data_IF_170386914298
#
_entry.id   IF_170386914298
#
_cell.length_a   1.000
_cell.length_b   1.000
_cell.length_c   1.000
_cell.angle_alpha   90.00
_cell.angle_beta   90.00
_cell.angle_gamma   90.00
#
_symmetry.space_group_name_H-M   'P 1'
#
loop_
_entity.id
_entity.type
_entity.pdbx_description
1 polymer ?
#
# COMPACT_ATOMS: atom_id res chain seq x y z
N UNK A 1 -54.16 -44.29 51.71
CA UNK A 1 -52.68 -45.47 51.32
C UNK A 1 -52.42 -44.45 50.39
N UNK A 2 -51.01 -44.00 50.59
CA UNK A 2 -50.81 -42.39 49.75
C UNK A 2 -49.70 -42.86 48.88
N UNK A 3 -49.56 -42.60 47.69
CA UNK A 3 -48.75 -42.73 46.83
C UNK A 3 -47.34 -41.70 46.89
N UNK A 4 -45.79 -41.47 46.37
CA UNK A 4 -45.30 -40.74 46.46
C UNK A 4 -45.16 -40.46 44.96
N UNK A 5 -45.67 -38.97 44.76
CA UNK A 5 -45.40 -38.57 43.59
C UNK A 5 -43.91 -38.26 43.54
N UNK A 6 -43.21 -39.05 42.91
CA UNK A 6 -41.72 -38.88 42.56
C UNK A 6 -41.32 -37.48 41.73
N UNK A 7 -41.62 -36.91 41.92
CA UNK A 7 -40.94 -35.06 41.14
C UNK A 7 -39.93 -35.37 40.79
N UNK A 8 -39.18 -36.28 39.71
CA UNK A 8 -38.01 -35.80 38.75
C UNK A 8 -38.32 -35.10 38.46
N UNK A 9 -36.89 -33.65 39.12
CA UNK A 9 -36.24 -32.76 38.28
C UNK A 9 -35.18 -33.39 37.02
N UNK A 10 -35.91 -32.91 36.04
CA UNK A 10 -34.72 -32.61 35.06
C UNK A 10 -33.81 -31.42 35.51
N UNK A 11 -33.26 -31.30 35.39
CA UNK A 11 -31.77 -30.63 35.65
C UNK A 11 -31.22 -30.53 33.63
N UNK A 12 -31.78 -29.48 33.32
CA UNK A 12 -31.35 -28.93 32.12
C UNK A 12 -30.33 -28.70 32.45
N UNK A 13 -28.96 -28.96 32.11
CA UNK A 13 -27.61 -28.42 31.46
C UNK A 13 -27.43 -27.63 30.56
N UNK A 14 -27.94 -26.46 30.78
CA UNK A 14 -27.21 -25.52 29.91
C UNK A 14 -26.09 -25.30 30.05
N UNK A 15 -25.46 -25.99 28.64
CA UNK A 15 -23.56 -26.14 28.43
C UNK A 15 -23.82 -24.85 27.44
N UNK A 16 -23.12 -23.45 28.07
CA UNK A 16 -23.00 -22.49 27.86
C UNK A 16 -21.76 -22.86 26.30
N UNK A 17 -22.49 -22.52 25.14
CA UNK A 17 -21.71 -22.26 24.04
C UNK A 17 -20.42 -21.72 24.18
N UNK A 18 -19.14 -22.28 24.15
CA UNK A 18 -18.19 -21.54 24.27
C UNK A 18 -18.12 -20.70 22.78
N UNK A 19 -18.07 -19.95 22.43
CA UNK A 19 -17.93 -18.87 21.34
C UNK A 19 -16.18 -18.95 21.46
N UNK A 20 -15.36 -20.10 20.25
CA UNK A 20 -14.55 -20.01 20.05
C UNK A 20 -13.77 -17.94 19.75
N UNK A 21 -12.89 -17.82 20.19
CA UNK A 21 -12.42 -16.48 19.50
C UNK A 21 -11.97 -16.48 18.39
N UNK A 22 -12.89 -16.42 17.43
CA UNK A 22 -11.79 -16.05 16.17
C UNK A 22 -10.58 -15.21 16.34
N UNK A 23 -9.81 -16.29 15.98
CA UNK A 23 -8.15 -15.39 16.53
C UNK A 23 -8.29 -14.19 15.01
N UNK A 24 -8.39 -13.30 15.09
CA UNK A 24 -8.54 -11.67 14.39
C UNK A 24 -6.98 -11.64 14.29
N UNK A 25 -6.16 -11.74 13.03
CA UNK A 25 -5.27 -11.29 13.09
C UNK A 25 -5.63 -9.84 13.24
N UNK A 26 -4.72 -8.91 13.99
CA UNK A 26 -4.43 -7.56 14.43
C UNK A 26 -5.07 -6.71 12.85
N UNK A 27 -5.58 -6.04 12.81
CA UNK A 27 -6.42 -5.41 11.48
C UNK A 27 -5.20 -4.36 11.41
N UNK A 28 -4.46 -4.90 10.04
CA UNK A 28 -4.10 -3.65 9.08
C UNK A 28 -4.26 -2.46 9.37
N UNK A 29 -3.43 -2.10 9.83
CA UNK A 29 -3.68 -0.33 10.04
C UNK A 29 -3.63 0.18 8.80
N UNK A 30 -4.48 1.28 8.19
CA UNK A 30 -4.61 1.63 7.29
C UNK A 30 -4.59 2.94 7.77
N UNK A 31 -3.46 3.67 6.97
CA UNK A 31 -3.17 5.26 7.25
C UNK A 31 -4.39 6.15 6.74
N UNK A 32 -4.80 7.17 7.59
CA UNK A 32 -5.92 8.00 7.90
C UNK A 32 -5.05 9.11 7.01
N UNK A 33 -5.70 9.87 6.15
CA UNK A 33 -5.02 11.05 5.50
C UNK A 33 -3.93 11.21 4.79
N UNK A 34 -3.18 12.14 4.08
CA UNK A 34 -2.25 12.29 3.18
C UNK A 34 -1.01 11.15 3.39
N UNK A 35 -0.17 10.59 3.10
CA UNK A 35 0.77 9.51 3.34
C UNK A 35 1.93 10.45 3.42
N UNK A 36 2.82 10.05 4.08
CA UNK A 36 4.24 11.26 3.80
C UNK A 36 5.02 10.45 4.50
N UNK A 37 6.35 10.48 4.69
CA UNK A 37 7.90 10.11 5.04
C UNK A 37 8.59 9.11 3.80
N UNK A 38 9.60 9.11 4.31
CA UNK A 38 10.44 7.99 3.37
C UNK A 38 10.41 6.63 3.26
N UNK A 39 9.94 5.91 2.14
CA UNK A 39 10.03 4.43 2.02
C UNK A 39 11.41 3.98 0.88
N UNK A 40 11.65 2.96 1.16
CA UNK A 40 12.54 2.31 0.12
C UNK A 40 12.45 1.27 -0.16
N UNK A 41 12.69 0.09 -1.05
CA UNK A 41 12.59 -0.88 -1.38
C UNK A 41 14.01 -1.57 -2.43
N UNK A 42 13.90 -2.30 -3.10
CA UNK A 42 14.76 -3.24 -4.18
C UNK A 42 14.02 -2.26 -5.49
N UNK A 43 15.17 -1.36 -6.33
CA UNK A 43 14.61 -0.60 -7.49
C UNK A 43 14.22 0.58 -7.29
N UNK A 44 13.25 0.66 -5.67
CA UNK A 44 12.64 1.99 -6.10
C UNK A 44 12.70 2.36 -4.93
N UNK A 45 12.51 3.75 -4.45
CA UNK A 45 12.15 4.83 -3.51
C UNK A 45 11.11 5.95 -3.77
N UNK A 46 10.64 6.28 -2.40
CA UNK A 46 9.62 7.38 -2.43
C UNK A 46 9.92 8.33 -1.15
N UNK A 47 9.97 9.72 -1.50
CA UNK A 47 9.42 10.69 -0.75
C UNK A 47 7.97 11.16 -0.71
N UNK A 48 7.34 10.81 0.33
CA UNK A 48 6.23 11.78 0.13
C UNK A 48 5.54 12.43 1.50
N UNK A 49 4.81 13.64 0.54
CA UNK A 49 4.50 14.90 1.76
C UNK A 49 2.91 15.30 1.30
N UNK A 50 2.37 16.30 2.21
CA UNK A 50 1.32 16.21 2.07
C UNK A 50 0.58 17.28 0.96
N UNK A 51 2.01 17.14 -0.18
CA UNK A 51 1.93 18.31 -0.85
C UNK A 51 2.20 16.77 -2.55
N UNK A 52 2.29 15.87 -2.28
CA UNK A 52 2.95 15.10 -3.85
C UNK A 52 4.20 13.89 -3.05
N UNK A 53 4.21 13.61 -3.98
CA UNK A 53 5.46 12.80 -3.69
C UNK A 53 6.63 12.16 -5.00
N UNK A 54 8.01 12.17 -4.67
CA UNK A 54 9.20 11.98 -5.91
C UNK A 54 9.43 10.61 -5.45
N UNK A 55 9.51 10.00 -6.45
CA UNK A 55 9.80 8.35 -6.85
C UNK A 55 11.38 8.27 -7.41
N UNK A 56 12.17 7.60 -6.83
CA UNK A 56 13.36 6.79 -7.57
C UNK A 56 13.33 5.46 -7.93
N UNK A 57 13.54 5.42 -9.29
CA UNK A 57 13.77 4.33 -9.65
C UNK A 57 14.95 3.89 -10.44
N UNK A 58 15.15 2.28 -10.56
CA UNK A 58 16.34 2.14 -11.71
C UNK A 58 16.53 3.18 -13.01
N UNK A 59 17.23 4.05 -13.02
CA UNK A 59 17.56 5.00 -13.94
C UNK A 59 16.46 5.69 -14.62
N UNK A 60 15.23 6.06 -13.73
CA UNK A 60 14.26 6.63 -13.80
C UNK A 60 14.16 7.48 -12.38
N UNK A 61 12.68 8.62 -12.80
CA UNK A 61 12.35 9.33 -11.88
C UNK A 61 11.06 9.61 -11.90
N UNK A 62 10.24 9.61 -10.71
CA UNK A 62 8.56 9.68 -11.08
C UNK A 62 8.36 10.87 -10.28
N UNK A 63 7.04 11.26 -10.22
CA UNK A 63 6.60 12.42 -9.30
C UNK A 63 5.11 12.19 -9.34
N UNK A 64 4.60 12.60 -8.03
CA UNK A 64 2.79 12.57 -8.20
C UNK A 64 2.82 14.18 -7.58
N UNK A 65 1.79 15.33 -8.23
CA UNK A 65 1.24 16.11 -7.72
C UNK A 65 -0.18 16.26 -7.15
N UNK A 66 0.47 16.29 -5.65
CA UNK A 66 -0.97 16.86 -5.05
C UNK A 66 -0.33 15.35 -3.80
N UNK A 67 -1.36 15.25 -2.74
CA UNK A 67 -1.40 14.14 -1.53
C UNK A 67 -1.57 13.29 -2.41
N UNK A 68 -1.40 12.32 -1.75
CA UNK A 68 -1.71 10.95 -1.65
C UNK A 68 -2.01 10.72 -0.64
N UNK A 69 -3.31 10.24 -1.06
CA UNK A 69 -4.84 9.96 0.35
C UNK A 69 -5.25 8.99 -0.08
N UNK A 70 -5.11 7.44 0.66
CA UNK A 70 -5.65 6.29 0.62
C UNK A 70 -7.10 6.30 1.02
N UNK A 71 -7.62 4.86 0.52
CA UNK A 71 -9.18 4.87 0.51
C UNK A 71 -8.73 4.21 1.90
N UNK A 72 -9.53 3.71 2.10
CA UNK A 72 -10.34 3.01 3.65
C UNK A 72 -10.22 1.33 3.48
N UNK A 73 -9.49 0.98 2.65
CA UNK A 73 -8.40 -0.16 2.26
C UNK A 73 -6.88 0.11 2.03
N UNK A 74 -6.47 0.84 2.04
CA UNK A 74 -5.16 1.54 2.12
C UNK A 74 -4.65 1.51 0.19
N UNK A 75 -5.96 1.56 -0.48
CA UNK A 75 -5.36 1.66 -1.48
C UNK A 75 -5.30 3.34 -2.34
N UNK A 76 -4.50 3.43 -3.47
CA UNK A 76 -4.52 4.99 -4.47
C UNK A 76 -4.40 4.58 -5.57
N UNK A 77 -5.06 5.25 -6.61
CA UNK A 77 -4.63 5.20 -8.37
C UNK A 77 -4.39 6.52 -8.21
N UNK A 78 -3.67 7.48 -8.97
CA UNK A 78 -3.01 8.85 -8.68
C UNK A 78 -2.54 9.13 -10.54
N UNK A 79 -2.54 10.29 -10.99
CA UNK A 79 -1.90 10.34 -12.33
C UNK A 79 -0.78 11.09 -11.42
N UNK A 80 0.17 10.97 -12.51
CA UNK A 80 1.90 11.57 -12.50
C UNK A 80 2.85 11.39 -13.51
N UNK A 81 4.14 11.62 -13.34
CA UNK A 81 4.88 11.74 -14.20
C UNK A 81 6.03 10.61 -14.06
N UNK A 82 6.76 10.32 -15.35
CA UNK A 82 7.62 9.11 -15.32
C UNK A 82 8.72 9.93 -16.09
N UNK A 83 10.09 10.14 -15.72
CA UNK A 83 11.25 10.10 -16.83
C UNK A 83 12.28 9.32 -16.10
N UNK A 84 12.90 8.99 -17.56
CA UNK A 84 13.69 7.91 -17.73
C UNK A 84 14.93 8.70 -17.94
N UNK A 85 15.94 8.51 -17.60
CA UNK A 85 17.10 8.65 -17.35
C UNK A 85 17.88 8.21 -18.86
N UNK A 86 18.56 9.19 -19.82
CA UNK A 86 19.26 8.71 -20.55
C UNK A 86 20.76 9.71 -20.80
N UNK A 87 21.29 8.28 -21.13
CA UNK A 87 23.05 8.44 -21.34
C UNK A 87 22.84 10.01 -22.33
N UNK A 88 23.51 10.72 -21.95
CA UNK A 88 24.27 11.66 -23.05
C UNK A 88 23.61 13.47 -22.42
N UNK A 89 23.67 14.31 -23.55
CA UNK A 89 23.33 15.39 -22.62
C UNK A 89 21.51 15.84 -22.97
N UNK A 90 21.15 16.33 -22.29
CA UNK A 90 19.64 16.35 -21.85
C UNK A 90 19.20 17.60 -22.98
N UNK A 91 18.45 16.67 -23.94
CA UNK A 91 17.55 17.67 -24.72
C UNK A 91 16.59 18.22 -23.83
N UNK A 92 15.99 19.32 -24.74
CA UNK A 92 15.43 20.22 -23.82
C UNK A 92 13.72 19.33 -24.02
N UNK A 93 12.96 19.19 -23.37
CA UNK A 93 12.03 19.01 -23.56
C UNK A 93 11.87 17.49 -22.67
N UNK A 94 13.02 16.98 -22.52
CA UNK A 94 12.80 15.84 -22.01
C UNK A 94 12.85 15.53 -20.80
N UNK A 95 12.93 16.50 -19.57
CA UNK A 95 12.52 17.23 -18.48
C UNK A 95 11.55 17.06 -17.61
N UNK A 96 9.82 16.91 -19.07
CA UNK A 96 8.86 17.29 -18.61
C UNK A 96 7.99 15.41 -17.92
N UNK A 97 8.87 14.21 -18.43
CA UNK A 97 8.33 13.09 -18.36
C UNK A 97 7.00 12.96 -19.61
N UNK A 98 6.64 11.54 -19.16
CA UNK A 98 5.56 11.03 -19.76
C UNK A 98 4.55 10.80 -18.71
N UNK A 99 3.19 10.62 -18.99
CA UNK A 99 1.98 10.82 -18.10
C UNK A 99 2.20 9.44 -17.24
N UNK A 100 2.00 9.17 -16.03
CA UNK A 100 2.47 7.67 -15.75
C UNK A 100 0.95 7.55 -14.69
N UNK A 101 0.49 6.27 -14.45
CA UNK A 101 -0.34 6.20 -13.40
C UNK A 101 0.22 5.19 -12.47
N UNK A 102 0.47 5.95 -11.02
CA UNK A 102 0.69 5.49 -10.00
C UNK A 102 -0.34 4.34 -9.04
N UNK A 103 -0.29 3.24 -9.15
CA UNK A 103 -1.68 2.67 -8.10
C UNK A 103 -0.96 2.02 -6.80
N UNK A 104 -1.17 1.49 -5.69
CA UNK A 104 -0.34 1.46 -4.75
C UNK A 104 -1.53 0.79 -3.54
N UNK A 105 -1.23 -0.15 -2.64
CA UNK A 105 -1.47 -0.77 -1.58
C UNK A 105 -0.81 -0.62 -0.41
N UNK A 106 -1.51 0.29 0.62
CA UNK A 106 -0.75 0.23 1.57
C UNK A 106 -1.27 -0.52 3.00
N UNK A 107 -0.13 -1.86 3.61
CA UNK A 107 -0.81 -2.38 4.28
C UNK A 107 0.87 -2.39 5.63
N UNK A 108 0.07 -1.46 6.81
CA UNK A 108 1.07 -1.49 7.73
C UNK A 108 2.03 -0.18 7.20
N UNK A 109 3.82 -0.80 7.51
CA UNK A 109 4.06 -0.20 6.73
C UNK A 109 5.22 -0.74 5.48
N UNK A 110 4.39 -1.65 4.58
CA UNK A 110 4.97 -1.43 3.42
C UNK A 110 3.60 -1.36 2.44
N UNK A 111 4.12 -0.63 1.52
CA UNK A 111 3.39 -0.32 0.26
C UNK A 111 4.22 -0.86 -1.28
N UNK A 112 2.70 -1.59 -1.73
CA UNK A 112 3.17 -2.42 -3.56
C UNK A 112 2.27 -1.08 -4.03
N UNK A 113 3.57 -0.82 -4.98
CA UNK A 113 3.19 0.15 -5.71
C UNK A 113 3.74 -0.16 -7.28
N UNK A 114 2.91 -0.01 -7.81
CA UNK A 114 2.88 -0.20 -9.71
C UNK A 114 2.72 0.99 -10.52
N UNK A 115 3.58 0.60 -11.52
CA UNK A 115 3.73 2.05 -11.83
C UNK A 115 3.66 2.02 -13.49
N UNK A 116 2.61 2.29 -14.36
CA UNK A 116 2.26 2.06 -15.52
C UNK A 116 2.45 3.59 -16.45
N UNK A 117 2.45 3.25 -17.95
CA UNK A 117 2.68 4.16 -18.91
C UNK A 117 1.39 4.68 -19.44
N UNK A 118 0.11 5.15 -19.49
CA UNK A 118 -1.14 5.23 -19.76
C UNK A 118 -1.11 5.40 -21.64
N UNK A 119 -1.78 4.78 -22.21
CA UNK A 119 -1.74 5.39 -24.06
C UNK A 119 -0.39 4.13 -24.21
N UNK A 120 0.09 3.35 -23.84
CA UNK A 120 1.14 2.49 -24.14
C UNK A 120 0.74 1.22 -23.27
N UNK A 121 1.12 -0.02 -23.36
CA UNK A 121 0.68 -1.30 -22.89
C UNK A 121 1.98 -1.31 -21.96
N UNK A 122 2.57 -0.31 -21.67
CA UNK A 122 4.22 -0.43 -20.99
C UNK A 122 3.75 -0.61 -19.54
N UNK A 123 3.60 -1.40 -18.53
CA UNK A 123 3.91 -1.70 -17.55
C UNK A 123 5.58 -1.66 -16.91
N UNK A 124 5.49 -0.38 -16.18
CA UNK A 124 7.04 -0.11 -15.57
C UNK A 124 7.63 -1.38 -15.08
N UNK A 125 6.41 -1.44 -13.39
CA UNK A 125 6.62 -2.57 -13.01
C UNK A 125 6.13 -2.55 -11.49
N UNK A 126 5.75 -3.45 -10.57
CA UNK A 126 5.66 -3.21 -9.11
C UNK A 126 6.90 -3.78 -8.32
N UNK A 127 6.66 -2.69 -7.05
CA UNK A 127 7.63 -2.55 -6.28
C UNK A 127 7.00 -2.42 -4.88
N UNK A 128 7.94 -3.37 -4.07
CA UNK A 128 7.72 -2.99 -2.63
C UNK A 128 8.63 -2.33 -2.13
N UNK A 129 7.78 -1.31 -1.11
CA UNK A 129 8.03 -0.33 -0.33
C UNK A 129 8.36 -0.30 0.75
N UNK A 130 9.37 -0.24 2.11
CA UNK A 130 9.22 -0.37 3.42
C UNK A 130 9.17 1.43 3.81
N UNK A 131 8.53 1.69 4.81
CA UNK A 131 8.55 2.73 5.67
C UNK A 131 9.66 3.30 6.27
N UNK A 132 10.78 4.00 6.28
CA UNK A 132 11.99 4.52 6.64
C UNK A 132 12.85 3.33 6.42
N UNK A 133 13.18 2.34 5.80
CA UNK A 133 13.53 2.02 4.43
C UNK A 133 14.63 2.76 3.66
N UNK A 134 16.09 2.51 3.76
CA UNK A 134 16.94 3.28 2.49
C UNK A 134 16.72 2.46 1.07
N UNK A 135 16.38 3.34 0.16
CA UNK A 135 16.20 2.44 -1.08
C UNK A 135 17.23 2.10 -1.68
N UNK A 136 17.08 0.89 -2.11
CA UNK A 136 18.18 0.16 -3.37
C UNK A 136 17.92 0.76 -5.34
N UNK A 137 18.58 1.72 -5.34
CA UNK A 137 18.09 2.33 -6.43
C UNK A 137 19.39 2.37 -7.55
N UNK A 138 19.81 1.96 -8.81
CA UNK A 138 20.37 2.48 -9.56
C UNK A 138 20.65 3.57 -10.01
N UNK A 139 21.68 4.75 -10.24
CA UNK A 139 21.32 5.93 -10.85
C UNK A 139 21.89 5.60 -12.54
N UNK A 140 21.30 6.46 -13.48
CA UNK A 140 21.95 5.78 -14.55
C UNK A 140 22.68 7.33 -15.13
N UNK A 141 24.04 7.81 -15.36
CA UNK A 141 24.49 9.05 -15.65
C UNK A 141 24.91 8.51 -17.02
#
# INVERSE_FOLDING_TARGET
>A
MNAPIILVLSLAALVPAAASPLEAKDPVKTPRGPLNGNWGGDHAGAVLTDRGAKFDFDCAEGSIDGPITPDGEGRFDLAGTYVQDAPGPTRPGREQGRPARYRGKIEDDTMTLSVELPGSDVVIGTFKLVRDRLPRVRKCS
#
